data_IF_030338418762
#
_entry.id   IF_030338418762
#
_cell.length_a   1.000
_cell.length_b   1.000
_cell.length_c   1.000
_cell.angle_alpha   90.00
_cell.angle_beta   90.00
_cell.angle_gamma   90.00
#
_symmetry.space_group_name_H-M   'P 1'
#
loop_
_entity.id
_entity.type
_entity.pdbx_description
1 polymer ?
#
# COMPACT_ATOMS: atom_id res chain seq x y z
N UNK A 1 -32.54 47.87 -16.65
CA UNK A 1 -33.21 47.10 -17.91
C UNK A 1 -32.40 46.45 -18.71
N UNK A 2 -32.83 44.80 -19.34
CA UNK A 2 -32.24 44.22 -19.64
C UNK A 2 -30.66 43.81 -20.22
N UNK A 3 -30.55 42.42 -19.57
CA UNK A 3 -29.99 41.48 -19.56
C UNK A 3 -29.93 40.71 -21.26
N UNK A 4 -28.62 40.64 -21.57
CA UNK A 4 -28.68 40.10 -23.22
C UNK A 4 -27.81 38.75 -22.77
N UNK A 5 -28.47 37.52 -23.31
CA UNK A 5 -27.64 36.39 -22.76
C UNK A 5 -26.92 36.04 -24.53
N UNK A 6 -25.66 35.77 -24.31
CA UNK A 6 -25.00 34.95 -24.91
C UNK A 6 -24.88 33.30 -24.84
N UNK A 7 -25.83 32.82 -25.30
CA UNK A 7 -26.13 31.30 -25.54
C UNK A 7 -25.60 30.74 -26.74
N UNK A 8 -24.38 29.37 -27.15
CA UNK A 8 -24.01 29.50 -28.09
C UNK A 8 -22.89 29.60 -28.88
N UNK A 9 -21.90 28.91 -28.35
CA UNK A 9 -20.66 29.00 -29.15
C UNK A 9 -19.58 28.09 -27.91
N UNK A 10 -20.58 26.76 -27.60
CA UNK A 10 -19.49 25.70 -27.16
C UNK A 10 -19.40 24.55 -28.19
N UNK A 11 -18.83 24.91 -29.39
CA UNK A 11 -18.47 23.85 -30.63
C UNK A 11 -16.75 24.62 -31.45
N UNK A 12 -16.37 23.35 -31.98
CA UNK A 12 -14.88 23.89 -32.19
C UNK A 12 -14.14 24.04 -31.29
N UNK A 13 -13.59 22.75 -29.94
CA UNK A 13 -12.00 22.66 -29.30
C UNK A 13 -12.26 21.48 -28.92
N UNK A 14 -12.99 20.27 -29.31
CA UNK A 14 -12.34 19.27 -28.69
C UNK A 14 -12.04 18.42 -29.86
N UNK A 15 -10.69 17.40 -29.63
CA UNK A 15 -10.06 16.71 -30.39
C UNK A 15 -8.47 17.81 -31.19
N UNK A 16 -7.83 18.26 -30.50
CA UNK A 16 -6.15 17.96 -30.37
C UNK A 16 -5.85 17.25 -29.39
N UNK A 17 -5.80 16.06 -29.32
CA UNK A 17 -4.91 14.70 -28.70
C UNK A 17 -3.65 14.59 -29.22
N UNK A 18 -2.70 15.00 -28.71
CA UNK A 18 -1.12 14.45 -29.19
C UNK A 18 -0.89 12.69 -28.54
N UNK A 19 0.24 11.95 -29.44
CA UNK A 19 0.07 10.68 -28.86
C UNK A 19 1.46 10.55 -29.15
N UNK A 20 2.05 9.13 -28.20
CA UNK A 20 3.16 8.84 -28.23
C UNK A 20 3.41 7.06 -27.99
N UNK A 21 4.13 6.31 -28.18
CA UNK A 21 4.14 5.39 -27.83
C UNK A 21 5.81 3.97 -28.57
N UNK A 22 6.97 4.11 -28.19
CA UNK A 22 8.16 3.24 -29.15
C UNK A 22 8.68 2.28 -29.94
N UNK A 23 8.55 1.77 -30.53
CA UNK A 23 9.19 0.69 -31.56
C UNK A 23 10.24 0.52 -31.57
N UNK A 24 10.93 -0.33 -31.65
CA UNK A 24 12.48 0.01 -32.47
C UNK A 24 12.95 -1.32 -33.46
N UNK A 25 14.13 -1.46 -34.04
CA UNK A 25 14.47 -2.11 -35.07
C UNK A 25 16.03 -2.01 -35.35
N UNK A 26 16.54 -3.21 -34.27
CA UNK A 26 18.19 -3.07 -34.67
C UNK A 26 18.41 -4.60 -34.77
N UNK A 27 18.38 -4.48 -35.62
CA UNK A 27 18.64 -6.04 -36.32
C UNK A 27 19.75 -6.63 -37.64
N UNK A 28 19.75 -5.04 -38.73
CA UNK A 28 20.27 -5.54 -39.96
C UNK A 28 21.07 -5.39 -40.13
N UNK A 29 21.97 -5.95 -41.23
CA UNK A 29 23.72 -5.07 -41.29
C UNK A 29 23.00 -4.08 -42.74
N UNK A 30 24.00 -3.14 -42.95
CA UNK A 30 23.54 -2.04 -43.55
C UNK A 30 22.50 -1.52 -43.10
N UNK A 31 22.72 -0.63 -41.52
CA UNK A 31 22.37 0.62 -41.45
C UNK A 31 20.78 0.85 -41.44
N UNK A 32 20.00 0.50 -41.62
CA UNK A 32 18.03 0.91 -41.21
C UNK A 32 17.65 0.62 -40.81
N UNK A 33 16.96 1.49 -39.49
CA UNK A 33 16.06 1.51 -38.80
C UNK A 33 14.77 2.25 -38.72
N UNK A 34 13.43 1.65 -38.43
CA UNK A 34 12.28 2.69 -38.63
C UNK A 34 11.52 2.20 -36.95
N UNK A 35 11.05 3.83 -36.48
CA UNK A 35 10.33 3.30 -35.44
C UNK A 35 8.77 3.63 -35.37
N UNK A 36 8.17 3.42 -35.10
CA UNK A 36 6.51 3.51 -35.35
C UNK A 36 5.50 3.52 -33.93
N UNK A 37 4.75 4.21 -33.64
CA UNK A 37 4.17 4.13 -32.49
C UNK A 37 2.19 4.33 -33.00
N UNK A 38 1.82 3.76 -31.86
CA UNK A 38 0.14 3.79 -31.97
C UNK A 38 -0.53 3.79 -30.32
N UNK A 39 -1.95 4.31 -30.97
CA UNK A 39 -3.01 4.32 -29.97
C UNK A 39 -3.30 3.85 -28.71
N UNK A 40 -3.61 4.49 -27.56
CA UNK A 40 -3.35 3.23 -26.06
C UNK A 40 -4.49 3.60 -25.40
N UNK A 41 -5.81 2.69 -25.23
CA UNK A 41 -6.87 3.49 -24.35
C UNK A 41 -6.92 3.86 -23.00
N UNK A 42 -7.75 4.67 -23.06
CA UNK A 42 -7.91 5.60 -22.21
C UNK A 42 -8.64 4.80 -20.56
N UNK A 43 -8.06 4.53 -19.17
CA UNK A 43 -8.90 4.30 -18.40
C UNK A 43 -10.26 4.52 -18.31
N UNK A 44 -11.17 3.90 -18.86
CA UNK A 44 -12.92 4.68 -18.55
C UNK A 44 -13.39 4.64 -17.45
N UNK A 45 -12.83 6.43 -17.01
CA UNK A 45 -13.33 7.02 -15.94
C UNK A 45 -15.09 7.00 -15.43
N UNK A 46 -15.44 5.86 -15.16
CA UNK A 46 -16.92 5.80 -14.23
C UNK A 46 -17.11 6.78 -13.76
N UNK A 47 -17.02 7.87 -14.10
CA UNK A 47 -18.21 9.09 -12.87
C UNK A 47 -19.15 8.64 -12.00
N UNK A 48 -18.63 8.57 -10.39
CA UNK A 48 -18.97 8.20 -9.83
C UNK A 48 -20.60 8.52 -9.38
N UNK A 49 -21.68 8.73 -9.75
CA UNK A 49 -22.77 8.94 -9.55
C UNK A 49 -23.48 9.90 -8.48
N UNK A 50 -23.02 10.55 -8.02
CA UNK A 50 -23.39 11.39 -6.75
C UNK A 50 -25.09 11.41 -6.46
N UNK A 51 -25.94 10.66 -6.28
CA UNK A 51 -27.06 10.13 -5.52
C UNK A 51 -26.96 9.80 -4.64
N UNK A 52 -27.07 11.19 -3.19
CA UNK A 52 -27.44 10.65 -2.32
C UNK A 52 -28.48 10.47 -1.63
N UNK A 53 -29.18 8.84 -1.05
CA UNK A 53 -30.17 8.32 -0.53
C UNK A 53 -29.97 8.26 0.70
N UNK A 54 -30.27 8.83 1.49
CA UNK A 54 -30.61 8.31 2.95
C UNK A 54 -31.52 7.61 3.45
N UNK A 55 -31.05 6.53 3.94
CA UNK A 55 -32.25 5.42 4.02
C UNK A 55 -32.23 5.35 6.34
N UNK A 56 -33.01 6.06 6.60
CA UNK A 56 -33.34 6.13 8.25
C UNK A 56 -34.11 4.35 8.19
N UNK A 57 -34.04 3.67 9.19
CA UNK A 57 -34.48 2.32 9.02
C UNK A 57 -34.81 1.94 10.42
N UNK A 58 -34.98 2.67 11.33
CA UNK A 58 -35.22 2.15 12.74
C UNK A 58 -36.41 1.95 12.96
N UNK A 59 -37.25 0.23 13.20
CA UNK A 59 -37.89 0.08 14.23
C UNK A 59 -38.92 -1.20 14.08
N UNK A 60 -38.07 -2.26 15.11
CA UNK A 60 -39.58 -3.34 16.03
C UNK A 60 -40.17 -4.01 14.97
N UNK A 61 -40.49 -5.40 15.05
CA UNK A 61 -40.14 -6.48 16.01
C UNK A 61 -40.20 -7.54 15.53
N UNK A 62 -40.55 -9.06 16.56
CA UNK A 62 -40.45 -9.47 17.41
C UNK A 62 -39.81 -10.74 17.82
N UNK A 63 -40.20 -11.52 18.94
CA UNK A 63 -39.90 -12.75 19.29
C UNK A 63 -38.60 -13.43 19.76
N UNK A 64 -38.09 -13.10 20.95
CA UNK A 64 -38.45 -13.84 22.41
C UNK A 64 -37.47 -15.16 22.17
N UNK A 65 -36.95 -15.33 23.41
CA UNK A 65 -36.32 -16.72 23.41
C UNK A 65 -35.09 -17.09 24.23
N UNK A 66 -34.93 -15.81 25.82
CA UNK A 66 -34.26 -15.83 26.93
C UNK A 66 -35.00 -16.17 27.81
N UNK A 67 -34.42 -17.09 28.77
CA UNK A 67 -34.93 -17.69 29.89
C UNK A 67 -34.09 -18.17 30.79
N UNK A 68 -33.45 -18.19 31.46
CA UNK A 68 -32.52 -18.74 32.65
C UNK A 68 -31.19 -17.66 33.65
N UNK A 69 -32.20 -16.56 33.91
CA UNK A 69 -31.77 -16.03 35.37
C UNK A 69 -32.04 -16.31 36.55
N UNK A 70 -31.08 -16.12 36.96
CA UNK A 70 -31.16 -16.75 38.52
C UNK A 70 -32.38 -15.38 39.41
N UNK A 71 -32.28 -15.68 40.30
CA UNK A 71 -33.07 -14.46 40.85
C UNK A 71 -34.78 -14.77 41.50
N UNK A 72 -35.38 -15.88 42.67
CA UNK A 72 -36.16 -16.49 43.26
C UNK A 72 -36.53 -15.41 44.28
N UNK A 73 -37.52 -13.66 44.34
CA UNK A 73 -37.78 -13.19 45.17
C UNK A 73 -39.69 -13.92 45.50
N UNK A 74 -39.63 -14.47 46.92
CA UNK A 74 -40.77 -14.37 47.19
C UNK A 74 -40.90 -14.03 48.55
N UNK A 75 -42.25 -13.19 48.39
CA UNK A 75 -42.60 -12.32 49.63
C UNK A 75 -44.04 -12.50 49.92
N UNK A 76 -44.66 -12.55 51.24
CA UNK A 76 -45.91 -12.52 51.49
C UNK A 76 -46.63 -13.89 51.34
N UNK A 77 -47.29 -15.01 51.86
CA UNK A 77 -47.92 -15.04 53.12
C UNK A 77 -48.62 -16.32 53.36
N UNK A 78 -49.18 -16.84 54.48
CA UNK A 78 -49.13 -16.27 55.94
C UNK A 78 -49.00 -17.90 57.02
N UNK A 79 -49.05 -17.37 58.14
CA UNK A 79 -49.29 -19.06 59.28
C UNK A 79 -48.34 -18.55 60.65
N UNK A 80 -49.15 -19.13 61.88
CA UNK A 80 -49.15 -18.42 62.97
C UNK A 80 -48.45 -19.06 63.91
N UNK A 81 -47.68 -18.06 64.58
CA UNK A 81 -46.85 -18.17 65.98
C UNK A 81 -46.64 -19.69 66.34
N UNK A 82 -45.39 -20.73 66.73
CA UNK A 82 -45.37 -21.55 67.42
C UNK A 82 -43.61 -20.80 68.25
N UNK A 83 -43.82 -20.59 69.39
CA UNK A 83 -42.82 -20.54 70.47
C UNK A 83 -41.63 -21.52 70.20
N UNK A 84 -40.53 -21.95 69.58
CA UNK A 84 -39.59 -22.58 70.07
C UNK A 84 -38.49 -22.09 70.02
N UNK A 85 -37.87 -21.55 71.37
CA UNK A 85 -36.25 -20.81 70.60
C UNK A 85 -35.14 -22.04 71.39
N UNK A 86 -35.22 -22.46 70.38
CA UNK A 86 -33.47 -22.85 69.16
C UNK A 86 -32.82 -22.17 69.75
N UNK A 87 -31.73 -22.23 70.84
CA UNK A 87 -30.89 -21.89 71.61
C UNK A 87 -30.09 -21.56 69.82
N UNK A 88 -29.51 -20.35 69.61
CA UNK A 88 -28.28 -19.93 68.84
C UNK A 88 -27.13 -20.80 69.78
N UNK A 89 -26.10 -21.76 69.18
CA UNK A 89 -24.60 -22.39 69.67
C UNK A 89 -24.30 -20.78 70.10
N UNK A 90 -23.98 -20.55 70.95
CA UNK A 90 -23.37 -19.46 71.94
C UNK A 90 -21.82 -19.42 70.79
N UNK A 91 -22.10 -18.63 69.87
CA UNK A 91 -20.65 -18.00 69.23
C UNK A 91 -19.86 -17.53 69.96
N UNK A 92 -18.59 -18.02 71.11
CA UNK A 92 -17.83 -17.48 72.56
C UNK A 92 -17.97 -16.31 71.86
N UNK A 93 -18.08 -15.05 72.97
CA UNK A 93 -17.76 -13.37 72.63
C UNK A 93 -16.66 -13.93 71.77
N UNK A 94 -16.13 -12.74 70.82
CA UNK A 94 -15.00 -12.86 70.19
C UNK A 94 -13.79 -12.04 71.13
N UNK A 95 -12.68 -13.34 71.47
CA UNK A 95 -11.78 -13.30 72.05
C UNK A 95 -11.25 -11.59 71.93
N UNK A 96 -11.61 -10.94 73.22
CA UNK A 96 -10.79 -9.53 73.36
C UNK A 96 -9.60 -9.63 72.62
N UNK A 97 -9.09 -9.14 72.18
CA UNK A 97 -7.32 -8.77 71.36
C UNK A 97 -7.48 -7.06 72.61
N UNK A 98 -6.19 -6.90 72.85
CA UNK A 98 -5.99 -5.84 74.05
C UNK A 98 -4.71 -4.93 73.02
N UNK A 99 -4.00 -5.49 71.71
CA UNK A 99 -3.15 -5.06 70.81
C UNK A 99 -3.38 -5.67 69.03
N UNK A 100 -2.84 -5.19 68.34
CA UNK A 100 -2.78 -5.38 66.67
C UNK A 100 -1.54 -6.34 66.31
N UNK A 101 -0.78 -6.48 67.78
CA UNK A 101 0.42 -7.71 67.22
C UNK A 101 -0.07 -9.05 68.15
N UNK A 102 -1.21 -8.82 68.77
CA UNK A 102 -1.99 -10.27 69.41
C UNK A 102 -2.72 -10.69 68.30
N UNK A 103 -3.15 -9.62 66.99
CA UNK A 103 -4.32 -10.30 65.94
C UNK A 103 -3.33 -10.89 65.03
N UNK A 104 -2.03 -10.98 64.76
CA UNK A 104 -0.26 -10.90 63.85
C UNK A 104 -0.91 -12.95 63.76
N UNK A 105 -1.29 -13.43 62.77
CA UNK A 105 -1.84 -14.83 61.97
C UNK A 105 -0.22 -15.04 61.43
N UNK A 106 1.13 -14.74 61.38
CA UNK A 106 2.24 -15.11 60.81
C UNK A 106 1.60 -14.71 59.16
N UNK A 107 0.41 -13.98 58.82
CA UNK A 107 0.82 -13.97 56.90
C UNK A 107 0.96 -12.32 56.70
N UNK A 108 2.42 -12.14 56.14
CA UNK A 108 3.19 -11.38 55.61
C UNK A 108 2.34 -10.70 54.49
N UNK A 109 0.87 -10.96 54.05
CA UNK A 109 -0.03 -10.22 53.01
C UNK A 109 -1.09 -9.67 53.90
N UNK A 110 -1.19 -9.84 55.23
CA UNK A 110 -2.59 -9.20 55.72
C UNK A 110 -1.96 -7.93 56.81
N UNK A 111 -2.97 -6.94 56.42
CA UNK A 111 -3.14 -5.95 57.60
C UNK A 111 -3.78 -6.24 58.50
N UNK A 112 -2.94 -7.41 59.75
CA UNK A 112 -3.95 -7.68 61.50
C UNK A 112 -3.92 -6.93 62.20
N UNK A 113 -5.46 -6.26 62.36
CA UNK A 113 -5.95 -5.32 63.33
C UNK A 113 -6.93 -5.74 64.54
N UNK A 114 -6.55 -5.24 65.71
CA UNK A 114 -7.54 -5.35 67.01
C UNK A 114 -8.90 -4.54 66.81
N UNK A 115 -10.02 -5.02 66.73
CA UNK A 115 -11.17 -3.95 66.85
C UNK A 115 -12.18 -4.02 68.14
N UNK A 116 -12.53 -3.40 69.11
CA UNK A 116 -13.31 -3.93 70.06
C UNK A 116 -14.68 -4.88 69.89
N UNK A 117 -14.38 -4.04 69.02
CA UNK A 117 -15.92 -4.81 68.26
C UNK A 117 -16.10 -6.13 67.84
N UNK A 118 -15.08 -6.57 67.18
CA UNK A 118 -14.79 -7.34 66.38
C UNK A 118 -14.03 -8.31 66.77
N UNK A 119 -12.86 -7.86 67.50
CA UNK A 119 -11.71 -8.41 67.68
C UNK A 119 -10.62 -8.54 67.04
N UNK A 120 -9.99 -9.05 66.57
CA UNK A 120 -9.00 -9.52 65.54
C UNK A 120 -9.69 -9.58 63.86
N UNK A 121 -8.73 -8.50 63.11
CA UNK A 121 -9.47 -8.58 61.79
C UNK A 121 -8.01 -8.21 60.84
N UNK A 122 -7.90 -9.41 59.89
CA UNK A 122 -6.65 -9.40 59.07
C UNK A 122 -7.30 -9.25 57.73
N UNK A 123 -7.29 -8.14 57.28
CA UNK A 123 -7.55 -7.92 55.64
C UNK A 123 -6.46 -7.98 55.43
N UNK A 124 -6.52 -8.01 53.56
CA UNK A 124 -5.79 -8.48 52.87
C UNK A 124 -5.16 -6.80 51.99
N UNK A 125 -4.78 -5.83 51.92
CA UNK A 125 -4.88 -4.65 51.14
C UNK A 125 -4.79 -4.85 49.88
N UNK A 126 -5.43 -3.80 48.84
CA UNK A 126 -5.65 -3.92 47.93
C UNK A 126 -4.31 -3.93 47.01
N UNK A 127 -3.49 -3.03 48.04
CA UNK A 127 -1.86 -2.93 47.12
C UNK A 127 -1.37 -3.21 48.35
N UNK A 128 -1.44 -4.62 49.10
CA UNK A 128 -0.70 -5.28 50.29
C UNK A 128 1.05 -5.85 49.39
N UNK A 129 1.55 -5.54 48.28
CA UNK A 129 2.38 -6.11 47.96
C UNK A 129 2.71 -4.96 46.68
N UNK A 130 2.12 -4.14 46.43
CA UNK A 130 2.56 -2.94 44.89
C UNK A 130 3.86 -2.15 45.42
N UNK A 131 4.60 -3.04 44.65
CA UNK A 131 6.08 -2.41 44.31
C UNK A 131 5.87 -0.74 43.78
N UNK A 132 5.12 -0.09 43.35
CA UNK A 132 5.09 0.73 42.42
C UNK A 132 5.43 0.94 41.23
N UNK A 133 5.76 -0.07 40.64
CA UNK A 133 6.25 -0.40 38.86
C UNK A 133 4.92 -0.68 38.29
N UNK A 134 4.51 0.21 37.74
CA UNK A 134 3.37 -0.24 37.10
C UNK A 134 3.48 -1.21 35.78
N UNK A 135 4.73 -2.09 35.52
CA UNK A 135 4.55 -3.06 34.65
C UNK A 135 4.88 -4.73 35.31
N UNK A 136 4.96 -4.56 36.58
CA UNK A 136 5.28 -5.70 37.63
C UNK A 136 4.06 -6.29 37.82
N UNK A 137 3.18 -7.85 37.85
CA UNK A 137 2.43 -8.28 38.69
C UNK A 137 2.88 -8.96 40.16
N UNK A 138 2.76 -8.44 41.21
CA UNK A 138 2.71 -8.19 42.45
C UNK A 138 1.75 -9.09 42.70
N UNK A 139 2.18 -10.70 43.46
CA UNK A 139 1.74 -11.55 43.99
C UNK A 139 1.77 -11.68 45.31
N UNK A 140 1.11 -11.64 46.52
CA UNK A 140 1.15 -11.76 47.85
C UNK A 140 0.96 -13.23 48.38
N UNK A 141 1.93 -14.09 48.93
CA UNK A 141 1.87 -15.35 49.05
C UNK A 141 1.43 -15.69 50.58
N UNK A 142 1.00 -16.60 51.18
CA UNK A 142 0.97 -16.55 52.36
C UNK A 142 2.36 -17.01 53.01
N UNK A 143 3.20 -17.40 52.23
CA UNK A 143 3.99 -18.75 52.39
C UNK A 143 5.65 -18.10 52.50
N UNK A 144 5.39 -17.21 51.32
CA UNK A 144 6.60 -16.62 50.60
C UNK A 144 6.48 -15.53 51.38
N UNK A 145 5.70 -14.30 51.46
CA UNK A 145 5.49 -12.79 51.42
C UNK A 145 5.17 -12.45 49.77
N UNK A 146 5.55 -10.95 49.79
CA UNK A 146 5.07 -10.40 48.47
C UNK A 146 6.34 -10.80 46.97
N UNK A 147 5.78 -11.25 46.14
CA UNK A 147 6.93 -11.40 44.70
C UNK A 147 6.31 -10.51 43.87
N UNK A 148 7.24 -9.20 43.34
CA UNK A 148 6.82 -8.69 42.08
C UNK A 148 7.49 -9.37 40.93
N UNK A 149 6.81 -9.82 39.63
CA UNK A 149 7.63 -10.30 38.47
C UNK A 149 7.12 -9.23 37.76
N UNK A 150 8.58 -8.73 37.07
CA UNK A 150 8.19 -8.14 35.58
C UNK A 150 7.21 -8.72 34.30
N UNK A 151 6.30 -7.98 33.77
CA UNK A 151 5.76 -8.07 32.83
C UNK A 151 5.92 -7.43 31.48
N UNK A 152 6.80 -7.47 30.49
CA UNK A 152 6.89 -6.78 29.45
C UNK A 152 5.44 -6.47 28.54
N UNK A 153 4.26 -7.49 28.79
CA UNK A 153 2.93 -6.85 28.14
C UNK A 153 2.28 -5.98 28.61
N UNK A 154 2.43 -5.66 29.76
CA UNK A 154 1.59 -4.22 30.29
C UNK A 154 2.48 -3.06 30.25
N UNK A 155 3.34 -3.12 29.06
CA UNK A 155 4.17 -1.75 28.89
C UNK A 155 4.17 -1.84 27.09
N UNK A 156 2.96 -2.13 26.63
CA UNK A 156 2.42 -1.80 25.44
C UNK A 156 2.30 -0.53 25.21
N UNK A 157 3.13 0.53 24.37
CA UNK A 157 2.72 2.00 23.86
C UNK A 157 1.58 1.82 22.56
N UNK A 158 1.41 0.89 21.92
CA UNK A 158 0.69 1.11 20.57
C UNK A 158 1.67 0.93 19.33
N UNK A 159 2.47 1.34 19.27
CA UNK A 159 3.62 1.34 18.34
C UNK A 159 4.39 0.36 18.29
N UNK A 160 4.19 0.07 16.76
CA UNK A 160 4.59 -1.90 16.95
C UNK A 160 6.01 -1.86 16.26
N UNK A 161 6.97 -0.41 16.23
CA UNK A 161 8.31 -0.52 16.20
C UNK A 161 8.92 0.22 17.61
N UNK A 162 8.74 0.26 18.87
CA UNK A 162 9.65 -0.11 19.93
C UNK A 162 9.51 -1.18 20.29
N UNK A 163 10.21 -1.16 21.09
CA UNK A 163 10.72 -2.67 22.02
C UNK A 163 10.19 -2.44 23.57
N UNK A 164 9.06 -2.41 23.51
CA UNK A 164 8.53 -2.08 24.89
C UNK A 164 9.17 -3.79 26.18
N UNK A 165 9.58 -3.13 27.64
CA UNK A 165 9.77 -4.17 28.23
C UNK A 165 10.09 -3.43 30.05
N UNK A 166 9.65 -4.24 30.76
CA UNK A 166 9.73 -3.98 31.92
C UNK A 166 10.58 -3.86 32.75
N UNK A 167 11.21 -3.08 33.38
CA UNK A 167 12.69 -3.14 34.00
C UNK A 167 12.48 -2.46 35.65
N UNK A 168 13.03 -2.56 36.47
CA UNK A 168 12.84 -2.59 37.85
C UNK A 168 12.99 -1.02 38.02
N UNK A 169 12.86 0.16 37.39
CA UNK A 169 12.40 1.51 37.21
C UNK A 169 10.77 1.80 36.28
N UNK A 170 10.30 0.46 36.11
CA UNK A 170 8.45 0.88 34.94
C UNK A 170 8.74 0.21 33.39
N UNK A 171 7.98 1.01 32.65
CA UNK A 171 8.34 0.58 31.17
C UNK A 171 9.26 1.65 30.69
N UNK A 172 10.04 0.88 29.86
CA UNK A 172 10.82 0.89 29.01
C UNK A 172 10.44 1.01 27.45
N UNK A 173 10.21 1.87 26.48
CA UNK A 173 9.91 2.01 25.13
C UNK A 173 11.54 2.39 23.98
N UNK A 174 11.60 1.25 23.72
CA UNK A 174 13.31 1.85 22.70
C UNK A 174 13.19 1.55 21.46
N UNK A 175 13.59 2.55 20.86
CA UNK A 175 13.26 3.07 19.03
C UNK A 175 13.57 1.19 18.58
N UNK A 176 12.98 0.32 17.89
CA UNK A 176 13.84 -0.65 16.72
C UNK A 176 13.47 0.18 15.31
N UNK A 177 13.84 0.36 14.59
CA UNK A 177 13.59 0.62 13.08
C UNK A 177 13.37 -0.44 12.36
N UNK A 178 14.50 -1.99 12.61
CA UNK A 178 13.78 -3.60 11.78
C UNK A 178 12.75 -3.60 11.80
N UNK A 179 11.51 -3.32 12.49
CA UNK A 179 10.37 -3.71 11.79
C UNK A 179 9.40 -2.45 11.12
N UNK A 180 10.14 -1.53 10.87
CA UNK A 180 9.75 -0.76 9.75
C UNK A 180 9.88 -1.01 8.31
N UNK A 181 11.28 -1.79 8.00
CA UNK A 181 11.98 -1.68 7.07
C UNK A 181 11.05 -2.69 6.05
N UNK A 182 10.40 -2.19 5.08
CA UNK A 182 9.52 -2.85 4.13
C UNK A 182 10.49 -3.28 2.62
N UNK A 183 12.03 -3.55 2.79
CA UNK A 183 12.54 -4.01 1.69
C UNK A 183 13.04 -3.38 0.37
N UNK A 184 12.39 -2.02 0.60
CA UNK A 184 12.53 -1.18 -0.90
C UNK A 184 14.16 -0.47 -0.59
N UNK A 185 14.94 -0.86 -1.57
CA UNK A 185 16.46 -0.38 -1.74
C UNK A 185 16.51 1.35 -1.46
N UNK A 186 14.91 1.97 -2.06
CA UNK A 186 14.86 3.03 -2.52
C UNK A 186 14.03 4.13 -1.43
N UNK A 187 13.56 3.51 -0.59
CA UNK A 187 13.02 4.24 0.61
C UNK A 187 14.24 3.95 1.43
N UNK A 188 14.25 5.16 3.13
CA UNK A 188 14.45 5.04 4.13
C UNK A 188 13.47 5.35 5.19
N UNK A 189 13.45 3.70 6.22
CA UNK A 189 12.63 3.88 6.92
C UNK A 189 13.06 3.82 8.62
N UNK A 190 12.18 4.52 9.16
CA UNK A 190 12.41 4.40 10.29
C UNK A 190 11.64 4.51 12.01
N UNK A 191 11.40 4.43 13.17
CA UNK A 191 10.73 3.92 13.85
C UNK A 191 10.42 5.99 14.49
N UNK A 192 9.05 6.35 14.20
CA UNK A 192 8.62 7.38 15.33
C UNK A 192 8.24 6.73 17.00
N UNK A 193 9.06 7.37 18.17
CA UNK A 193 8.26 6.80 18.68
C UNK A 193 7.06 7.52 19.37
N UNK A 194 6.08 8.40 18.66
CA UNK A 194 4.83 9.00 19.27
C UNK A 194 4.09 8.69 17.54
N UNK A 195 4.67 8.11 16.54
CA UNK A 195 3.73 7.82 15.05
C UNK A 195 3.77 7.29 14.36
N UNK A 196 4.73 5.77 15.08
CA UNK A 196 5.37 4.63 14.32
C UNK A 196 6.20 4.88 13.16
N UNK A 197 6.05 3.80 12.44
CA UNK A 197 6.85 3.57 11.33
C UNK A 197 6.67 5.03 10.45
N UNK A 198 7.97 5.54 9.66
CA UNK A 198 7.83 6.63 8.61
C UNK A 198 8.71 5.94 7.30
N UNK A 199 8.80 6.77 6.48
CA UNK A 199 9.44 6.43 5.25
C UNK A 199 10.03 7.61 4.79
N UNK A 200 10.73 8.07 4.16
CA UNK A 200 11.33 8.55 3.02
C UNK A 200 12.06 8.25 2.02
N UNK A 201 12.50 9.27 0.88
CA UNK A 201 12.84 8.95 -0.38
C UNK A 201 14.59 8.79 -0.39
N UNK A 202 14.88 7.58 -0.83
CA UNK A 202 16.44 8.01 -1.02
C UNK A 202 17.41 7.92 -2.08
N UNK A 203 18.12 8.73 -2.28
CA UNK A 203 19.13 8.64 -3.56
C UNK A 203 20.28 7.30 -3.66
N UNK A 204 19.72 6.01 -3.08
CA UNK A 204 20.53 5.06 -3.11
C UNK A 204 20.52 4.60 -4.37
N UNK A 205 21.77 3.60 -4.85
CA UNK A 205 22.10 2.60 -5.40
C UNK A 205 21.06 1.60 -5.29
N UNK A 206 20.32 1.28 -6.30
CA UNK A 206 19.30 -0.17 -6.06
C UNK A 206 19.34 -1.29 -7.22
N UNK A 207 18.66 -2.36 -7.56
CA UNK A 207 18.41 -3.22 -8.36
C UNK A 207 17.10 -3.17 -8.92
N UNK A 208 15.99 -3.14 -9.74
CA UNK A 208 15.31 -2.71 -9.99
C UNK A 208 14.97 -4.72 -10.27
N UNK A 209 15.98 -5.75 -10.15
CA UNK A 209 15.68 -6.94 -10.90
C UNK A 209 15.58 -7.45 -12.46
N UNK A 210 15.79 -6.04 -13.05
CA UNK A 210 15.61 -6.26 -15.08
C UNK A 210 16.76 -6.33 -15.34
N UNK A 211 17.32 -7.16 -16.31
CA UNK A 211 18.53 -7.01 -16.68
C UNK A 211 18.34 -6.35 -18.33
N UNK A 212 17.39 -5.72 -18.12
CA UNK A 212 17.15 -4.90 -18.96
C UNK A 212 17.01 -3.54 -18.60
N UNK A 213 17.29 -2.97 -17.84
CA UNK A 213 17.75 -1.69 -17.25
C UNK A 213 19.19 -1.74 -16.70
N UNK A 214 19.78 -0.85 -16.85
CA UNK A 214 21.56 0.16 -16.18
C UNK A 214 21.99 1.35 -16.60
N UNK A 215 22.47 1.37 -15.62
CA UNK A 215 22.30 1.88 -14.45
C UNK A 215 21.04 1.81 -13.39
N UNK A 216 20.87 1.08 -12.36
CA UNK A 216 19.28 1.29 -11.99
C UNK A 216 19.67 2.68 -10.76
N UNK A 217 18.91 3.44 -10.54
CA UNK A 217 18.77 4.52 -9.22
C UNK A 217 17.28 4.36 -8.87
N UNK A 218 17.42 5.50 -7.94
CA UNK A 218 15.93 5.77 -7.42
C UNK A 218 15.57 6.68 -7.84
N UNK A 219 14.15 6.69 -8.12
CA UNK A 219 13.28 7.97 -8.64
C UNK A 219 11.65 7.91 -7.70
N UNK A 220 11.22 8.52 -7.05
CA UNK A 220 10.20 8.68 -6.19
C UNK A 220 9.86 7.74 -5.57
N UNK A 221 10.89 6.69 -4.71
CA UNK A 221 10.73 5.62 -4.22
C UNK A 221 10.39 4.22 -4.72
N UNK A 222 10.98 4.51 -5.98
CA UNK A 222 10.48 3.56 -7.24
C UNK A 222 12.35 3.05 -7.65
N UNK A 223 12.60 1.72 -7.50
CA UNK A 223 13.88 1.71 -8.24
C UNK A 223 13.75 1.63 -9.84
N UNK A 224 14.70 2.24 -10.70
CA UNK A 224 14.11 1.93 -12.06
C UNK A 224 15.17 2.15 -12.17
N UNK A 225 15.55 1.75 -13.99
CA UNK A 225 17.12 1.82 -14.54
C UNK A 225 16.78 2.63 -16.09
N UNK A 226 18.02 3.07 -16.67
CA UNK A 226 18.14 3.23 -18.06
C UNK A 226 17.73 2.01 -18.81
N UNK A 227 17.04 1.78 -19.91
CA UNK A 227 16.54 0.74 -20.68
C UNK A 227 18.25 0.47 -21.39
N UNK A 228 18.18 -0.61 -21.71
CA UNK A 228 18.98 -1.16 -22.06
C UNK A 228 18.76 -1.83 -23.70
N UNK A 229 19.40 -0.82 -24.21
CA UNK A 229 19.01 -1.21 -26.20
C UNK A 229 19.75 -2.18 -26.62
N UNK A 230 19.43 -3.67 -25.88
CA UNK A 230 19.89 -4.68 -26.73
C UNK A 230 18.98 -5.56 -27.39
N UNK A 231 19.64 -6.52 -28.47
CA UNK A 231 18.88 -7.34 -29.31
C UNK A 231 17.85 -8.02 -28.54
N UNK A 232 18.69 -8.69 -27.16
CA UNK A 232 17.83 -9.51 -26.08
C UNK A 232 16.59 -8.75 -25.42
N UNK A 233 17.18 -7.90 -24.85
CA UNK A 233 15.90 -6.80 -24.00
C UNK A 233 14.72 -6.48 -25.54
N UNK A 234 14.93 -5.93 -26.66
CA UNK A 234 14.36 -5.67 -27.66
C UNK A 234 13.11 -6.79 -28.19
N UNK A 235 13.77 -7.81 -28.60
CA UNK A 235 12.98 -8.55 -29.15
C UNK A 235 12.96 -10.22 -28.45
N UNK A 236 11.48 -10.45 -28.88
CA UNK A 236 11.54 -11.95 -28.79
C UNK A 236 11.68 -12.57 -30.42
N UNK A 237 11.33 -12.00 -31.35
CA UNK A 237 12.30 -12.66 -32.52
C UNK A 237 12.24 -11.19 -32.88
N UNK A 238 13.56 -11.55 -34.02
CA UNK A 238 14.68 -10.71 -34.13
C UNK A 238 13.56 -9.95 -35.75
N UNK A 239 13.75 -8.62 -36.39
CA UNK A 239 13.42 -8.79 -37.38
C UNK A 239 14.05 -8.64 -38.84
N UNK A 240 13.54 -9.33 -39.63
CA UNK A 240 14.39 -9.38 -40.85
C UNK A 240 13.73 -8.56 -42.07
N UNK A 241 14.19 -7.42 -42.66
CA UNK A 241 14.11 -7.04 -44.18
C UNK A 241 14.10 -8.13 -45.12
N UNK A 242 14.80 -9.25 -45.33
CA UNK A 242 14.92 -9.79 -46.51
C UNK A 242 13.88 -10.91 -46.71
N UNK A 243 13.61 -11.40 -45.42
CA UNK A 243 12.66 -12.23 -45.13
C UNK A 243 10.72 -11.40 -45.18
N UNK A 244 10.83 -10.06 -45.19
CA UNK A 244 9.92 -9.97 -44.52
C UNK A 244 9.11 -10.22 -43.08
N UNK A 245 10.02 -10.56 -42.41
CA UNK A 245 9.42 -10.80 -40.95
C UNK A 245 9.77 -9.41 -40.43
N UNK A 246 8.42 -8.84 -39.61
CA UNK A 246 8.38 -7.43 -38.84
C UNK A 246 9.33 -7.67 -37.53
N UNK A 247 9.52 -8.98 -36.88
CA UNK A 247 10.11 -8.97 -35.48
C UNK A 247 8.72 -8.81 -34.36
N UNK A 248 9.52 -9.29 -32.96
CA UNK A 248 8.16 -9.10 -32.10
C UNK A 248 9.22 -8.89 -30.67
N UNK A 249 8.23 -7.49 -30.45
CA UNK A 249 9.07 -6.89 -29.23
C UNK A 249 8.93 -7.65 -28.40
N UNK A 250 9.70 -7.73 -27.17
CA UNK A 250 9.68 -8.18 -25.40
C UNK A 250 9.03 -7.03 -25.10
N UNK A 251 8.13 -7.48 -23.49
CA UNK A 251 7.38 -6.85 -22.43
C UNK A 251 8.38 -5.45 -22.03
N UNK A 252 9.19 -5.58 -21.63
CA UNK A 252 10.98 -4.45 -21.25
C UNK A 252 10.70 -3.67 -22.31
N UNK A 253 10.69 -4.19 -23.73
CA UNK A 253 11.00 -2.63 -24.64
C UNK A 253 9.15 -1.80 -24.49
N UNK A 254 8.78 -2.65 -24.73
CA UNK A 254 7.08 -2.03 -24.84
C UNK A 254 6.90 -1.09 -23.48
N UNK A 255 6.80 -1.71 -22.29
CA UNK A 255 7.57 -1.13 -21.07
C UNK A 255 7.74 0.28 -20.89
N UNK A 256 9.18 0.36 -21.31
CA UNK A 256 10.43 1.54 -21.13
C UNK A 256 9.26 2.16 -22.61
N UNK A 257 9.12 1.75 -23.75
CA UNK A 257 8.77 2.70 -24.43
C UNK A 257 7.61 3.71 -24.34
N UNK A 258 6.86 3.04 -22.99
CA UNK A 258 5.42 3.61 -22.48
C UNK A 258 5.58 4.35 -21.58
N UNK A 259 6.54 3.65 -20.47
CA UNK A 259 7.49 4.99 -19.23
C UNK A 259 7.71 6.40 -20.13
N UNK A 260 8.77 6.62 -20.86
CA UNK A 260 8.93 7.57 -21.90
C UNK A 260 7.76 8.28 -21.95
N UNK A 261 6.86 7.72 -22.67
CA UNK A 261 5.42 8.80 -22.93
C UNK A 261 4.88 9.10 -21.55
N UNK A 262 5.15 8.38 -20.88
CA UNK A 262 3.94 9.02 -19.46
C UNK A 262 4.80 9.83 -18.96
N UNK A 263 6.22 9.85 -19.27
CA UNK A 263 6.85 11.12 -18.71
C UNK A 263 6.47 12.42 -19.71
N UNK A 264 6.63 12.01 -20.73
CA UNK A 264 6.41 13.21 -21.32
C UNK A 264 4.77 13.77 -21.09
N UNK A 265 3.83 13.07 -21.19
CA UNK A 265 2.67 13.24 -20.61
C UNK A 265 2.21 14.21 -19.08
N UNK A 266 3.16 13.22 -18.33
CA UNK A 266 3.00 13.74 -16.83
C UNK A 266 3.72 15.69 -16.64
N UNK A 267 4.75 15.61 -17.64
CA UNK A 267 5.72 16.95 -17.97
C UNK A 267 4.37 18.07 -18.03
N UNK A 268 3.46 17.81 -19.22
CA UNK A 268 2.35 18.67 -19.80
C UNK A 268 1.18 18.36 -19.11
N UNK A 269 1.34 17.91 -17.87
CA UNK A 269 -0.48 17.23 -17.06
C UNK A 269 -1.16 16.87 -17.59
N UNK A 270 -0.91 15.68 -18.27
CA UNK A 270 -2.15 15.07 -18.62
C UNK A 270 -1.94 13.55 -18.34
N UNK A 271 -2.80 12.65 -18.48
CA UNK A 271 -3.06 11.65 -17.60
C UNK A 271 -2.22 10.66 -18.41
N UNK A 272 -1.66 9.63 -17.68
CA UNK A 272 -0.72 8.93 -18.49
C UNK A 272 -1.81 7.78 -19.08
N UNK A 273 -1.32 6.65 -19.96
CA UNK A 273 -1.50 5.64 -21.21
C UNK A 273 -1.18 4.47 -20.58
N UNK A 274 -2.02 3.43 -21.23
CA UNK A 274 -1.55 2.03 -20.77
C UNK A 274 -1.49 1.12 -22.09
N UNK A 275 -0.31 0.63 -22.41
CA UNK A 275 -0.13 0.04 -23.70
C UNK A 275 -0.67 -0.87 -23.93
N UNK A 276 -1.73 -0.87 -25.67
CA UNK A 276 -2.27 -1.36 -25.90
C UNK A 276 -1.49 -2.78 -27.09
N UNK A 277 -1.85 -4.09 -27.05
CA UNK A 277 -0.80 -4.66 -27.94
C UNK A 277 -1.83 -5.59 -29.28
N UNK A 278 -3.00 -5.40 -29.09
CA UNK A 278 -4.09 -5.23 -30.36
C UNK A 278 -3.74 -4.95 -31.14
N UNK A 279 -2.18 -3.78 -31.52
CA UNK A 279 -1.98 -3.10 -32.82
C UNK A 279 -0.36 -3.40 -33.23
N UNK A 280 0.36 -3.91 -32.02
CA UNK A 280 1.11 -4.54 -32.36
C UNK A 280 1.80 -4.98 -33.72
N UNK A 281 0.89 -6.30 -34.19
CA UNK A 281 1.44 -6.66 -36.03
C UNK A 281 1.47 -5.51 -36.88
N UNK A 282 0.33 -4.54 -36.67
CA UNK A 282 0.25 -3.19 -37.78
C UNK A 282 1.09 -2.21 -37.51
N UNK A 283 1.86 -2.05 -36.56
CA UNK A 283 3.13 -1.10 -35.65
C UNK A 283 4.01 -1.88 -36.23
N UNK A 284 4.25 -3.14 -35.68
CA UNK A 284 5.75 -3.57 -36.29
C UNK A 284 5.95 -3.59 -37.72
N UNK A 285 4.61 -4.42 -38.53
CA UNK A 285 4.48 -4.36 -40.26
C UNK A 285 4.83 -2.88 -41.14
N UNK A 286 4.39 -2.25 -40.35
CA UNK A 286 4.42 -0.52 -40.32
C UNK A 286 5.90 -0.32 -40.77
N UNK A 287 6.87 -0.55 -39.82
CA UNK A 287 8.02 -0.58 -39.50
C UNK A 287 8.94 -0.98 -40.41
N UNK A 288 8.87 -2.54 -40.08
CA UNK A 288 9.44 -2.98 -41.78
C UNK A 288 9.32 -2.52 -42.94
N UNK A 289 8.03 -1.83 -43.17
CA UNK A 289 7.78 -1.53 -44.64
C UNK A 289 8.69 0.35 -44.93
N UNK A 290 8.70 0.87 -43.62
CA UNK A 290 9.35 2.13 -43.98
C UNK A 290 10.86 1.46 -44.30
N UNK A 291 11.44 0.36 -43.03
CA UNK A 291 12.76 0.12 -43.45
C UNK A 291 13.31 -0.55 -44.44
N UNK A 292 12.28 -1.21 -45.18
CA UNK A 292 12.72 -1.96 -46.54
C UNK A 292 12.67 -1.31 -47.09
N UNK A 293 12.06 0.32 -47.04
CA UNK A 293 12.13 1.42 -48.52
C UNK A 293 12.96 2.32 -48.39
N UNK A 294 13.42 2.39 -47.24
CA UNK A 294 14.00 3.64 -46.51
C UNK A 294 13.49 5.12 -46.50
N UNK A 295 12.49 4.97 -46.59
CA UNK A 295 11.74 6.33 -46.68
C UNK A 295 10.15 5.98 -45.59
N UNK A 296 9.71 7.24 -45.32
CA UNK A 296 8.61 7.50 -44.46
C UNK A 296 7.27 7.67 -45.96
N UNK A 297 6.04 7.31 -45.10
CA UNK A 297 4.79 7.57 -45.14
C UNK A 297 4.02 6.95 -44.60
N UNK A 298 2.53 7.93 -44.32
CA UNK A 298 1.40 7.57 -43.85
C UNK A 298 0.35 6.40 -44.74
N UNK A 299 0.94 6.97 -46.43
CA UNK A 299 0.51 5.53 -47.19
C UNK A 299 1.77 5.26 -48.09
N UNK A 300 1.82 4.02 -47.64
CA UNK A 300 3.04 3.43 -48.22
C UNK A 300 2.43 2.80 -49.35
N UNK A 301 3.00 3.00 -50.58
CA UNK A 301 1.99 2.45 -51.85
C UNK A 301 2.50 0.97 -52.12
N UNK A 302 1.47 -0.15 -52.56
CA UNK A 302 1.03 -1.29 -53.00
C UNK A 302 2.51 -2.22 -53.30
N UNK A 303 3.30 -1.28 -54.28
CA UNK A 303 5.00 -1.43 -54.75
C UNK A 303 5.71 -1.72 -53.65
N UNK A 304 5.68 -1.00 -52.73
CA UNK A 304 7.13 -0.87 -51.56
C UNK A 304 7.18 -2.54 -51.02
N UNK A 305 8.25 -2.88 -51.03
CA UNK A 305 9.61 -4.21 -50.30
C UNK A 305 8.87 -4.04 -49.42
N UNK A 306 8.07 -5.50 -48.99
CA UNK A 306 7.37 -6.24 -47.71
C UNK A 306 6.29 -5.23 -47.29
N UNK A 307 5.55 -4.71 -48.37
CA UNK A 307 4.14 -4.27 -48.21
C UNK A 307 3.18 -5.41 -47.87
N UNK A 308 2.42 -4.96 -46.88
CA UNK A 308 1.19 -5.59 -46.61
C UNK A 308 -0.24 -4.48 -46.07
N UNK A 309 -1.08 -5.12 -46.09
CA UNK A 309 -2.59 -3.89 -45.75
C UNK A 309 -2.01 -3.77 -44.52
N UNK A 310 -1.68 -4.63 -43.18
CA UNK A 310 -1.62 -4.36 -42.03
C UNK A 310 -0.40 -3.02 -41.82
N UNK A 311 0.40 -3.01 -42.58
CA UNK A 311 1.90 -2.05 -42.73
C UNK A 311 0.95 -0.49 -42.91
N UNK A 312 -0.23 -0.76 -44.14
CA UNK A 312 -0.55 0.22 -44.77
C UNK A 312 -1.58 0.94 -43.80
N UNK A 313 -2.22 -0.23 -43.03
CA UNK A 313 -3.37 0.43 -41.85
C UNK A 313 -2.48 1.20 -40.73
N UNK A 314 -1.41 0.71 -40.25
CA UNK A 314 -0.55 1.28 -39.08
C UNK A 314 0.14 2.28 -39.34
N UNK A 315 0.20 2.43 -40.62
CA UNK A 315 1.17 3.41 -40.75
C UNK A 315 0.22 4.97 -40.70
N UNK A 316 -1.15 4.86 -41.81
CA UNK A 316 -1.76 5.22 -41.68
C UNK A 316 -2.32 5.95 -40.75
N UNK A 317 -2.20 5.63 -39.59
CA UNK A 317 -2.61 6.21 -37.62
C UNK A 317 -1.75 6.48 -36.94
N UNK A 318 -0.06 6.26 -37.14
CA UNK A 318 0.76 6.04 -36.42
C UNK A 318 1.98 7.44 -36.41
N UNK A 319 2.36 7.86 -35.17
CA UNK A 319 3.69 8.87 -35.56
C UNK A 319 4.90 8.01 -36.11
N UNK A 320 5.18 8.18 -37.31
CA UNK A 320 6.52 7.79 -38.14
C UNK A 320 7.66 8.45 -37.97
N UNK A 321 8.61 7.80 -37.16
CA UNK A 321 10.23 7.97 -37.26
C UNK A 321 10.75 7.25 -37.94
N UNK A 322 11.46 7.62 -38.44
CA UNK A 322 13.24 6.83 -39.82
C UNK A 322 14.17 7.79 -38.96
N UNK A 323 15.36 7.35 -38.09
CA UNK A 323 16.48 8.16 -37.39
C UNK A 323 17.42 7.64 -37.26
N UNK A 324 18.80 7.68 -37.21
CA UNK A 324 20.01 6.98 -36.81
C UNK A 324 20.98 7.85 -36.83
N UNK A 325 22.05 7.94 -35.47
CA UNK A 325 23.35 8.24 -35.78
C UNK A 325 24.31 7.96 -36.77
N UNK A 326 25.18 8.83 -37.64
CA UNK A 326 26.17 8.34 -38.06
C UNK A 326 26.63 7.01 -38.32
N UNK A 327 26.68 6.19 -36.92
CA UNK A 327 27.54 5.03 -36.13
C UNK A 327 26.77 4.00 -36.04
N UNK A 328 25.70 4.46 -36.16
CA UNK A 328 24.22 3.13 -35.99
C UNK A 328 23.91 3.08 -34.26
N UNK A 329 24.37 4.06 -33.69
CA UNK A 329 24.07 4.41 -32.34
C UNK A 329 22.35 4.85 -32.50
N UNK A 330 21.35 4.93 -31.39
CA UNK A 330 20.40 5.41 -31.15
C UNK A 330 20.31 7.03 -30.85
N UNK A 331 19.58 7.75 -31.99
CA UNK A 331 19.36 9.08 -31.07
C UNK A 331 19.22 9.45 -29.95
N UNK A 332 19.82 10.06 -28.97
CA UNK A 332 19.82 10.50 -27.74
C UNK A 332 18.20 10.55 -27.63
N UNK A 333 17.54 10.37 -25.56
CA UNK A 333 16.09 10.21 -26.00
C UNK A 333 15.53 11.64 -25.97
N UNK A 334 16.79 12.77 -26.07
CA UNK A 334 16.03 13.53 -26.39
C UNK A 334 16.10 14.17 -27.95
N UNK A 335 16.47 13.34 -28.81
CA UNK A 335 16.61 13.49 -29.95
C UNK A 335 15.38 12.70 -30.52
N UNK A 336 15.05 11.34 -29.72
CA UNK A 336 14.66 11.12 -30.02
C UNK A 336 12.99 11.55 -30.17
N UNK A 337 12.63 12.26 -28.47
CA UNK A 337 11.23 12.94 -28.84
C UNK A 337 11.19 14.34 -29.51
N UNK A 338 12.05 14.81 -29.82
CA UNK A 338 12.19 16.09 -30.83
C UNK A 338 11.29 15.37 -32.45
N UNK A 339 12.01 14.29 -32.56
CA UNK A 339 11.77 13.83 -33.75
C UNK A 339 10.70 13.29 -33.79
N UNK A 340 9.93 12.32 -32.49
CA UNK A 340 9.02 12.29 -32.14
C UNK A 340 7.73 13.10 -31.85
N UNK A 341 8.05 14.15 -31.27
CA UNK A 341 7.11 15.64 -31.66
C UNK A 341 6.72 16.15 -33.41
N UNK A 342 7.25 16.03 -34.36
CA UNK A 342 7.60 16.18 -35.64
C UNK A 342 6.89 14.98 -36.48
N UNK A 343 5.71 15.13 -36.78
CA UNK A 343 5.33 14.32 -37.86
C UNK A 343 5.75 14.84 -39.18
N UNK A 344 6.91 14.07 -39.66
CA UNK A 344 7.66 14.22 -40.60
C UNK A 344 6.92 14.49 -42.10
N UNK A 345 5.68 14.07 -42.38
CA UNK A 345 4.96 13.87 -43.42
C UNK A 345 3.52 14.62 -43.31
N UNK A 346 3.26 15.20 -42.62
CA UNK A 346 2.09 15.79 -42.73
C UNK A 346 1.72 16.96 -43.34
N UNK A 347 1.49 17.58 -44.13
CA UNK A 347 0.82 18.65 -45.28
C UNK A 347 0.01 19.12 -44.54
#
# INVERSE_FOLDING_TARGET
MRAAGRRGRRSLMRRLSWWFGLVLLSGCGVGQQASILFETSEPEVTEADDTGGAADGSTTADGSGNTGGDGTTLADGTGPVGQDATVEPDIPPPTPCLSDAECNDGNPCTQDSCTPEVGCVNIVPLDACDDGVACTVDTCSPATGCTSTPDDSLCDDGIACTIDMCDLGGCLHTVDNAPCNDGNPCTQEWCDPQAGCKSQFQDAACNDGSPCTNPDWCQAGVCTGNFVMSTGCLYTQTPNVGACNAGALTMPARNAAMARVNEIRAMVGIPPVVYDTTHDSQVQQAALVMAANASLSHTPPKNWWCWTQAAYDGASTSNLHLGMNTDGSLASPAAVVDALAIDMNVE
#
